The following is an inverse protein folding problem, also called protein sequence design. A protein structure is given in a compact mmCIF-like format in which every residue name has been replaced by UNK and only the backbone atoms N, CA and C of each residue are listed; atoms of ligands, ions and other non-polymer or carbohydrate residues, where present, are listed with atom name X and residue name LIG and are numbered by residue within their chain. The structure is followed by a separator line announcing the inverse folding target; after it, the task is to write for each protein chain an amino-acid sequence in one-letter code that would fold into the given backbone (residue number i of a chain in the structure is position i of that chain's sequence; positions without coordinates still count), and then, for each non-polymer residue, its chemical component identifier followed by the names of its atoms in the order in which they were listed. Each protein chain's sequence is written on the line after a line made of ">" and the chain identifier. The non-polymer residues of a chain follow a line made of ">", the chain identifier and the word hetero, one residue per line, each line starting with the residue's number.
data_IF_966260552781
#
_entry.id   IF_966260552781
#
_cell.length_a   1.000
_cell.length_b   1.000
_cell.length_c   1.000
_cell.angle_alpha   90.00
_cell.angle_beta   90.00
_cell.angle_gamma   90.00
#
_symmetry.space_group_name_H-M   'P 1'
#
loop_
_entity.id
_entity.type
_entity.pdbx_description
1 polymer ?
#
# COMPACT_ATOMS: atom_id res chain seq x y z
N UNK A 1 -65.10 -0.96 -7.37
CA UNK A 1 -64.95 -2.55 -7.22
C UNK A 1 -64.08 -2.79 -8.01
N UNK A 2 -63.49 -1.67 -8.31
CA UNK A 2 -62.04 -1.13 -9.21
C UNK A 2 -60.25 -1.46 -8.75
N UNK A 3 -60.57 -1.47 -7.69
CA UNK A 3 -59.08 -1.17 -6.75
C UNK A 3 -58.27 -1.99 -6.16
N UNK A 4 -58.66 -3.60 -6.38
CA UNK A 4 -58.85 -4.78 -5.92
C UNK A 4 -58.11 -5.42 -7.27
N UNK A 5 -58.27 -5.30 -8.21
CA UNK A 5 -57.42 -6.21 -9.65
C UNK A 5 -56.14 -5.19 -9.94
N UNK A 6 -55.66 -3.64 -9.44
CA UNK A 6 -54.94 -3.12 -9.95
C UNK A 6 -53.81 -3.31 -8.55
N UNK A 7 -54.35 -3.47 -7.56
CA UNK A 7 -53.10 -4.26 -6.46
C UNK A 7 -52.68 -5.48 -6.84
N UNK A 8 -53.35 -6.48 -7.20
CA UNK A 8 -53.14 -7.85 -7.99
C UNK A 8 -51.94 -7.70 -9.15
N UNK A 9 -52.40 -6.31 -9.98
CA UNK A 9 -51.55 -6.56 -11.17
C UNK A 9 -49.93 -6.09 -10.72
N UNK A 10 -49.88 -4.80 -9.54
CA UNK A 10 -48.73 -4.05 -9.23
C UNK A 10 -47.82 -5.67 -8.79
N UNK A 11 -48.92 -6.27 -7.54
CA UNK A 11 -48.18 -7.49 -6.87
C UNK A 11 -47.07 -8.33 -7.76
N UNK A 12 -47.92 -8.67 -9.17
CA UNK A 12 -47.49 -9.77 -10.39
C UNK A 12 -46.45 -9.28 -10.82
N UNK A 13 -46.41 -7.92 -11.05
CA UNK A 13 -45.35 -6.96 -11.60
C UNK A 13 -43.87 -7.05 -10.89
N UNK A 14 -44.09 -7.04 -9.58
CA UNK A 14 -42.91 -6.84 -8.32
C UNK A 14 -42.63 -8.41 -8.36
N UNK A 15 -43.43 -9.43 -8.26
CA UNK A 15 -42.64 -10.90 -8.18
C UNK A 15 -42.37 -11.36 -9.45
N UNK A 16 -42.57 -10.61 -10.64
CA UNK A 16 -41.96 -11.13 -11.59
C UNK A 16 -40.14 -10.34 -11.79
N UNK A 17 -40.28 -9.18 -11.34
CA UNK A 17 -38.94 -8.66 -11.12
C UNK A 17 -38.14 -8.86 -10.35
N UNK A 18 -38.27 -9.56 -9.38
CA UNK A 18 -37.72 -10.32 -8.49
C UNK A 18 -37.03 -12.10 -8.61
N UNK A 19 -37.97 -12.07 -9.77
CA UNK A 19 -37.53 -13.40 -10.29
C UNK A 19 -36.90 -13.35 -11.73
N UNK A 20 -36.62 -12.12 -11.98
CA UNK A 20 -35.79 -11.83 -13.15
C UNK A 20 -34.77 -11.44 -12.46
N UNK A 21 -34.60 -10.78 -11.62
CA UNK A 21 -33.35 -10.40 -10.51
C UNK A 21 -32.66 -11.64 -10.41
N UNK A 22 -33.59 -12.55 -10.08
CA UNK A 22 -32.79 -13.90 -9.34
C UNK A 22 -32.47 -14.63 -10.33
N UNK A 23 -33.09 -14.73 -11.94
CA UNK A 23 -32.58 -15.10 -13.01
C UNK A 23 -30.98 -14.74 -13.48
N UNK A 24 -31.18 -13.46 -14.28
CA UNK A 24 -30.07 -12.63 -14.04
C UNK A 24 -28.54 -12.62 -13.36
N UNK A 25 -28.93 -12.99 -11.71
CA UNK A 25 -28.03 -13.52 -10.94
C UNK A 25 -27.24 -14.35 -10.89
N UNK A 26 -28.15 -15.66 -11.57
CA UNK A 26 -28.35 -16.98 -11.79
C UNK A 26 -27.16 -17.45 -13.09
N UNK A 27 -28.02 -16.23 -13.67
CA UNK A 27 -26.81 -16.48 -15.47
C UNK A 27 -25.60 -15.79 -15.46
N UNK A 28 -25.42 -14.96 -14.65
CA UNK A 28 -23.90 -14.42 -13.94
C UNK A 28 -23.45 -14.92 -13.21
N UNK A 29 -24.05 -15.67 -12.14
CA UNK A 29 -23.41 -16.79 -11.33
C UNK A 29 -23.09 -18.03 -11.87
N UNK A 30 -23.44 -18.65 -12.70
CA UNK A 30 -23.56 -19.92 -13.75
C UNK A 30 -22.52 -20.02 -15.09
N UNK A 31 -22.54 -18.87 -15.40
CA UNK A 31 -20.81 -18.97 -16.14
C UNK A 31 -19.61 -18.87 -15.80
N UNK A 32 -20.07 -18.13 -14.04
CA UNK A 32 -18.69 -18.30 -12.94
C UNK A 32 -18.83 -19.24 -12.33
N UNK A 33 -19.54 -20.22 -12.52
CA UNK A 33 -19.57 -21.59 -11.58
C UNK A 33 -19.79 -23.31 -12.34
N UNK A 34 -19.71 -22.82 -13.55
CA UNK A 34 -19.57 -24.08 -14.51
C UNK A 34 -18.02 -24.48 -15.00
N UNK A 35 -16.94 -24.66 -14.17
CA UNK A 35 -15.90 -24.97 -14.04
C UNK A 35 -15.42 -25.09 -13.32
N UNK A 36 -15.91 -25.80 -11.88
CA UNK A 36 -14.81 -26.29 -10.87
C UNK A 36 -15.65 -27.71 -10.90
N UNK A 37 -14.29 -28.58 -11.73
CA UNK A 37 -14.12 -30.36 -11.82
C UNK A 37 -12.92 -30.14 -10.46
N UNK A 38 -13.76 -30.93 -9.11
CA UNK A 38 -12.63 -31.58 -8.17
C UNK A 38 -11.80 -32.57 -9.44
N UNK A 39 -10.67 -32.19 -9.48
CA UNK A 39 -9.82 -33.39 -9.23
C UNK A 39 -9.19 -33.19 -10.92
N UNK A 40 -7.48 -32.56 -10.57
CA UNK A 40 -6.37 -32.66 -11.12
C UNK A 40 -5.48 -31.47 -10.43
N UNK A 41 -3.99 -32.17 -9.94
CA UNK A 41 -2.71 -31.24 -9.52
C UNK A 41 -2.20 -30.44 -9.99
N UNK A 42 -3.08 -29.05 -11.40
CA UNK A 42 -2.78 -28.46 -11.92
C UNK A 42 -3.25 -27.14 -12.21
N UNK A 43 -3.82 -26.61 -11.33
CA UNK A 43 -4.45 -25.68 -11.14
C UNK A 43 -3.08 -24.45 -9.99
N UNK A 44 -2.06 -24.48 -10.60
CA UNK A 44 -1.21 -23.70 -10.16
C UNK A 44 -0.88 -22.20 -11.14
N UNK A 45 -1.58 -22.36 -12.28
CA UNK A 45 -1.06 -21.47 -13.15
C UNK A 45 -1.55 -20.42 -13.93
N UNK A 46 -3.19 -20.48 -13.44
CA UNK A 46 -3.90 -19.44 -14.24
C UNK A 46 -4.31 -18.61 -13.02
N UNK A 47 -3.61 -18.26 -11.90
CA UNK A 47 -4.33 -17.25 -11.12
C UNK A 47 -2.59 -16.10 -11.12
N UNK A 48 -2.28 -15.96 -12.52
CA UNK A 48 -1.47 -15.30 -12.81
C UNK A 48 -1.22 -13.69 -13.65
N UNK A 49 -2.65 -12.88 -13.05
CA UNK A 49 -2.58 -11.36 -13.71
C UNK A 49 -3.54 -10.69 -12.33
N UNK A 50 -3.17 -11.02 -10.73
CA UNK A 50 -3.54 -9.81 -9.89
C UNK A 50 -2.66 -9.18 -10.01
N UNK A 51 -3.08 -7.71 -9.94
CA UNK A 51 -2.46 -6.97 -10.05
C UNK A 51 -1.53 -6.66 -8.95
N UNK A 52 -0.27 -6.04 -8.56
CA UNK A 52 0.14 -6.39 -7.43
C UNK A 52 0.05 -5.29 -6.14
N UNK A 53 -0.03 -4.52 -6.46
CA UNK A 53 -1.08 -3.38 -5.54
C UNK A 53 -2.22 -4.12 -4.61
N UNK A 54 -3.22 -4.57 -5.65
CA UNK A 54 -4.14 -5.09 -4.94
C UNK A 54 -3.85 -6.74 -4.05
N UNK A 55 -3.07 -7.91 -5.06
CA UNK A 55 -2.54 -8.89 -3.82
C UNK A 55 -2.10 -8.40 -2.62
N UNK A 56 -1.26 -7.25 -2.58
CA UNK A 56 -0.43 -6.82 -1.63
C UNK A 56 -1.50 -6.00 -0.13
N UNK A 57 -2.34 -5.70 -0.94
CA UNK A 57 -3.82 -5.20 0.30
C UNK A 57 -4.23 -6.30 1.10
N UNK A 58 -4.52 -7.75 0.60
CA UNK A 58 -5.33 -8.62 0.69
C UNK A 58 -5.38 -9.20 2.36
N UNK A 59 -3.95 -9.51 2.42
CA UNK A 59 -3.31 -10.35 3.77
C UNK A 59 -2.29 -9.47 4.42
N UNK A 60 -2.48 -8.32 4.65
CA UNK A 60 -0.96 -7.16 5.84
C UNK A 60 -0.93 -8.41 6.61
N UNK A 61 -0.03 -8.81 6.78
CA UNK A 61 -0.14 -9.57 8.51
C UNK A 61 -0.06 -9.27 9.65
N UNK A 62 -0.90 -9.64 9.88
CA UNK A 62 -1.63 -9.23 11.50
C UNK A 62 -0.34 -8.42 12.24
N UNK A 63 0.56 -8.69 12.29
CA UNK A 63 2.11 -7.74 12.93
C UNK A 63 1.97 -6.38 12.27
N UNK A 64 2.13 -6.21 11.16
CA UNK A 64 2.04 -5.89 10.02
C UNK A 64 1.39 -4.67 9.95
N UNK A 65 -0.10 -5.06 10.43
CA UNK A 65 -1.82 -3.76 10.68
C UNK A 65 -0.90 -2.93 11.96
N UNK A 66 -1.02 -4.15 13.05
CA UNK A 66 -0.63 -3.51 14.11
C UNK A 66 0.06 -2.64 14.15
N UNK A 67 1.44 -3.17 13.52
CA UNK A 67 2.44 -1.67 13.36
C UNK A 67 1.99 -0.09 12.91
N UNK A 68 1.29 -0.55 11.51
CA UNK A 68 0.74 0.90 11.13
C UNK A 68 -0.34 1.53 11.98
N UNK A 69 -1.55 0.80 12.66
CA UNK A 69 -1.75 1.57 13.96
C UNK A 69 -1.18 2.13 14.75
N UNK A 70 -0.45 1.61 15.62
CA UNK A 70 0.44 2.03 16.79
C UNK A 70 1.83 3.19 15.70
N UNK A 71 1.45 3.21 14.68
CA UNK A 71 2.55 4.05 14.12
C UNK A 71 1.69 5.16 13.55
N UNK A 72 0.30 5.27 13.24
CA UNK A 72 -0.77 6.68 13.46
C UNK A 72 -1.17 7.31 14.34
N UNK A 73 -1.02 6.32 15.50
CA UNK A 73 -0.91 6.99 17.23
C UNK A 73 0.46 7.38 17.28
N UNK A 74 1.46 7.77 16.94
CA UNK A 74 2.89 8.20 17.02
C UNK A 74 3.77 7.40 18.22
N UNK A 75 3.06 5.79 18.40
CA UNK A 75 3.89 5.43 19.32
C UNK A 75 4.84 4.40 18.48
N UNK A 76 6.03 5.21 18.28
CA UNK A 76 6.83 4.88 17.22
C UNK A 76 7.64 3.44 17.96
N UNK A 77 8.32 3.73 19.54
CA UNK A 77 8.70 2.12 19.83
C UNK A 77 8.23 1.11 20.03
N UNK A 78 6.71 1.17 20.33
CA UNK A 78 6.08 0.05 19.65
C UNK A 78 5.80 0.05 18.38
N UNK A 79 5.57 0.45 18.01
CA UNK A 79 5.61 0.36 16.27
C UNK A 79 6.44 -0.41 15.46
N UNK A 80 7.88 0.60 16.25
CA UNK A 80 9.40 -0.75 15.36
C UNK A 80 9.06 -1.91 16.06
N UNK A 81 8.78 -2.16 16.88
CA UNK A 81 8.80 -4.08 17.43
C UNK A 81 8.13 -4.46 16.44
N UNK A 82 6.92 -3.97 16.27
CA UNK A 82 5.91 -5.07 15.27
C UNK A 82 6.18 -4.48 14.22
N UNK A 83 6.99 -3.87 13.53
CA UNK A 83 7.63 -3.56 12.14
C UNK A 83 9.00 -4.45 11.87
N UNK A 84 9.36 -4.78 12.80
CA UNK A 84 11.28 -5.89 13.00
C UNK A 84 10.06 -7.30 13.00
N UNK A 85 8.89 -7.29 13.91
CA UNK A 85 8.58 -8.96 13.35
C UNK A 85 7.89 -8.82 12.11
N UNK A 86 7.00 -7.65 11.24
CA UNK A 86 6.33 -7.57 10.15
C UNK A 86 7.56 -7.88 9.13
N UNK A 87 9.06 -7.59 9.34
CA UNK A 87 9.67 -7.70 8.26
C UNK A 87 10.33 -8.98 8.44
N UNK A 88 10.48 -9.73 9.52
CA UNK A 88 10.85 -11.63 9.50
C UNK A 88 10.01 -12.28 8.74
N UNK A 89 8.71 -11.41 8.43
CA UNK A 89 7.75 -12.59 7.96
C UNK A 89 7.47 -12.32 6.56
N UNK A 90 8.10 -10.87 6.23
CA UNK A 90 7.58 -10.36 4.61
C UNK A 90 8.97 -9.62 4.35
N UNK A 91 9.98 -10.17 4.43
CA UNK A 91 11.67 -9.10 4.15
C UNK A 91 11.63 -8.88 2.76
N UNK A 92 10.59 -8.69 2.03
CA UNK A 92 10.46 -8.38 0.44
C UNK A 92 9.50 -6.96 0.11
N UNK A 93 8.85 -6.85 1.18
CA UNK A 93 7.80 -5.24 1.91
C UNK A 93 8.75 -3.87 2.11
N UNK A 94 8.91 -3.27 0.80
CA UNK A 94 9.47 -1.89 0.68
C UNK A 94 8.61 -1.02 1.75
N UNK A 95 7.48 -1.09 2.38
CA UNK A 95 6.52 -0.29 2.73
C UNK A 95 7.24 -0.71 4.67
N UNK A 96 7.21 -1.80 4.77
CA UNK A 96 8.15 -2.09 6.56
C UNK A 96 9.09 -1.65 6.19
N UNK A 97 10.23 -1.11 5.71
CA UNK A 97 11.67 -0.72 5.95
C UNK A 97 11.55 0.75 5.47
N UNK A 98 10.45 1.60 5.04
CA UNK A 98 10.02 2.66 4.95
C UNK A 98 9.36 3.33 5.98
N UNK A 99 8.80 2.29 6.58
CA UNK A 99 8.15 2.96 7.84
C UNK A 99 9.06 2.93 8.89
N UNK A 100 10.14 1.29 9.28
CA UNK A 100 11.47 1.45 9.89
C UNK A 100 11.74 3.06 10.02
N UNK A 101 12.46 3.57 8.54
CA UNK A 101 13.13 4.18 8.33
C UNK A 101 12.42 5.81 8.74
N UNK A 102 11.04 5.84 8.64
CA UNK A 102 10.66 7.31 9.40
C UNK A 102 10.60 6.94 10.98
N UNK A 103 10.41 5.73 11.21
CA UNK A 103 10.65 5.86 13.05
C UNK A 103 12.21 6.16 13.27
N UNK A 104 12.89 5.39 12.77
CA UNK A 104 13.93 5.93 12.90
C UNK A 104 14.42 7.85 12.92
N UNK A 105 14.15 8.01 12.27
CA UNK A 105 14.05 9.66 11.48
C UNK A 105 13.45 10.46 12.35
N UNK A 106 12.42 9.89 13.44
CA UNK A 106 11.51 10.49 14.64
C UNK A 106 12.39 10.30 15.85
N UNK A 107 13.20 9.05 16.15
CA UNK A 107 13.88 8.85 17.07
C UNK A 107 15.36 9.86 17.41
N UNK A 108 15.50 10.44 15.74
CA UNK A 108 16.82 11.00 15.36
C UNK A 108 18.00 9.94 15.14
N UNK A 109 17.99 8.76 14.82
CA UNK A 109 18.71 7.64 15.12
C UNK A 109 18.62 7.81 13.28
N UNK A 110 19.49 8.40 12.52
CA UNK A 110 19.86 8.48 11.30
C UNK A 110 20.32 7.45 10.79
N UNK A 111 21.55 7.04 11.29
CA UNK A 111 22.44 5.80 10.86
C UNK A 111 21.21 4.53 10.50
N UNK A 112 20.15 4.25 11.77
CA UNK A 112 19.81 2.99 11.02
C UNK A 112 18.36 3.52 10.28
N UNK A 113 18.14 4.92 9.84
CA UNK A 113 17.19 5.76 8.69
C UNK A 113 17.88 5.76 7.26
N UNK A 114 19.19 5.66 7.53
CA UNK A 114 19.74 5.69 6.24
C UNK A 114 19.63 4.31 5.59
N UNK A 115 19.85 3.00 6.70
CA UNK A 115 20.27 1.44 6.26
C UNK A 115 18.40 0.92 5.96
N UNK A 116 17.41 1.63 6.64
CA UNK A 116 16.18 0.80 6.58
C UNK A 116 15.46 1.70 5.46
N UNK A 117 15.87 2.98 5.23
CA UNK A 117 15.28 4.03 3.83
C UNK A 117 15.99 3.20 2.47
N UNK A 118 17.60 3.03 2.39
CA UNK A 118 17.89 2.34 1.58
C UNK A 118 17.69 1.47 1.34
N UNK A 119 17.29 0.21 2.06
CA UNK A 119 16.77 -1.24 1.58
C UNK A 119 15.32 -1.30 1.33
N UNK A 120 14.79 -0.17 1.51
CA UNK A 120 13.60 -0.17 0.92
C UNK A 120 13.47 0.10 -0.17
N UNK A 121 14.13 1.57 -0.61
CA UNK A 121 14.96 1.77 -2.23
C UNK A 121 15.44 0.44 -3.17
N UNK A 122 15.96 -0.07 -2.34
CA UNK A 122 16.43 -1.05 -3.27
C UNK A 122 15.56 -2.73 -3.74
N UNK A 123 14.24 -2.16 -2.32
CA UNK A 123 13.01 -2.99 -2.87
C UNK A 123 12.04 -2.59 -3.66
N UNK A 124 11.78 -1.29 -3.84
CA UNK A 124 11.20 -0.46 -4.57
C UNK A 124 11.65 0.62 -4.98
N UNK A 125 12.33 0.72 -6.04
CA UNK A 125 13.18 2.46 -6.50
C UNK A 125 12.12 3.13 -6.86
N UNK A 126 10.54 3.75 -7.32
CA UNK A 126 9.40 3.81 -7.44
C UNK A 126 9.39 5.33 -6.39
N UNK A 127 9.59 5.11 -5.22
CA UNK A 127 8.79 5.72 -4.39
C UNK A 127 9.46 7.38 -4.26
N UNK A 128 9.36 8.22 -4.34
CA UNK A 128 9.65 9.71 -4.34
C UNK A 128 9.83 10.46 -2.83
N UNK A 129 8.75 9.72 -1.74
CA UNK A 129 8.85 10.08 -0.62
C UNK A 129 10.18 9.45 0.04
N UNK A 130 10.67 8.43 -0.21
CA UNK A 130 11.30 7.36 0.45
C UNK A 130 13.32 8.13 0.00
N UNK A 131 13.40 8.38 -1.09
CA UNK A 131 14.46 8.85 -1.52
C UNK A 131 14.13 10.81 -0.49
N UNK A 132 13.31 10.84 -0.24
CA UNK A 132 13.09 12.92 0.28
C UNK A 132 13.84 12.25 1.60
N UNK A 133 13.20 11.39 2.31
CA UNK A 133 13.26 10.78 3.59
C UNK A 133 15.08 10.34 4.14
N UNK A 134 15.72 9.88 2.87
CA UNK A 134 16.94 9.36 3.00
C UNK A 134 17.92 10.56 2.70
N UNK A 135 17.32 11.21 2.20
CA UNK A 135 18.12 12.64 2.32
C UNK A 135 18.02 13.30 3.24
N UNK A 136 17.17 13.31 3.85
CA UNK A 136 16.84 13.97 5.50
C UNK A 136 17.59 13.41 6.09
N UNK A 137 18.06 11.93 6.41
CA UNK A 137 19.10 11.30 7.41
C UNK A 137 20.11 11.43 6.56
N UNK A 138 20.88 11.52 5.83
CA UNK A 138 21.82 11.64 5.34
C UNK A 138 22.55 12.80 5.61
N UNK A 139 21.36 14.51 5.47
CA UNK A 139 22.02 15.33 5.31
C UNK A 139 22.00 15.92 7.21
N UNK A 140 21.36 15.16 8.01
CA UNK A 140 21.33 15.35 9.59
C UNK A 140 23.10 14.15 9.57
N UNK A 141 23.02 13.25 9.11
CA UNK A 141 24.55 12.95 9.50
C UNK A 141 25.71 13.39 8.75
N UNK A 142 25.57 14.07 8.21
CA UNK A 142 26.32 15.35 7.49
C UNK A 142 26.96 14.87 6.34
N UNK A 143 26.48 13.91 5.77
CA UNK A 143 26.54 13.85 4.29
C UNK A 143 25.77 14.49 3.00
N UNK A 144 26.00 15.78 3.13
CA UNK A 144 25.34 16.55 2.42
C UNK A 144 25.23 16.37 1.21
N UNK A 145 26.44 15.84 0.31
CA UNK A 145 27.11 15.44 -1.05
C UNK A 145 25.62 14.30 -1.25
N UNK A 146 25.51 13.25 -0.88
CA UNK A 146 24.62 12.19 -1.05
C UNK A 146 23.02 12.75 -0.82
N UNK A 147 22.66 13.46 0.28
CA UNK A 147 21.34 14.18 0.88
C UNK A 147 20.76 14.65 -0.55
N UNK A 148 21.83 15.94 -0.98
CA UNK A 148 21.90 16.25 -2.68
C UNK A 148 21.19 15.39 -3.91
N UNK A 149 21.83 14.30 -4.08
CA UNK A 149 21.73 13.45 -4.64
C UNK A 149 20.65 12.37 -4.90
N UNK A 150 19.63 12.57 -3.42
CA UNK A 150 18.64 11.52 -2.94
C UNK A 150 17.53 12.57 -3.28
N UNK A 151 17.58 13.86 -2.87
CA UNK A 151 16.57 14.60 -3.08
C UNK A 151 16.29 15.15 -4.12
N UNK A 152 17.47 15.24 -5.55
CA UNK A 152 17.16 15.59 -6.67
C UNK A 152 16.70 14.23 -7.23
N UNK A 153 16.77 13.38 -6.51
CA UNK A 153 15.85 11.55 -7.43
C UNK A 153 14.45 12.09 -6.86
N UNK A 154 14.48 12.54 -5.35
CA UNK A 154 12.68 12.76 -4.77
C UNK A 154 12.03 13.85 -6.17
N UNK A 155 12.65 14.53 -6.28
CA UNK A 155 12.45 15.64 -7.46
C UNK A 155 11.51 15.24 -8.72
N UNK A 156 13.15 14.56 -9.12
CA UNK A 156 12.64 13.81 -10.64
C UNK A 156 11.58 12.90 -10.65
N UNK A 157 11.08 12.28 -9.54
CA UNK A 157 10.14 11.13 -9.36
C UNK A 157 8.69 11.90 -9.31
N UNK A 158 8.49 13.07 -8.35
CA UNK A 158 7.89 13.68 -7.92
C UNK A 158 7.98 15.34 -8.31
N UNK A 159 8.15 16.04 -9.79
CA UNK A 159 8.91 17.05 -9.99
C UNK A 159 7.59 18.26 -9.76
N UNK A 160 6.29 18.16 -9.19
CA UNK A 160 5.86 19.27 -8.93
C UNK A 160 5.66 19.33 -7.37
N UNK A 161 5.98 18.25 -6.64
CA UNK A 161 6.23 18.41 -5.40
C UNK A 161 7.19 19.34 -4.72
N UNK A 162 6.53 20.75 -3.97
CA UNK A 162 7.05 21.77 -3.59
C UNK A 162 8.06 21.74 -2.46
N UNK A 163 7.38 20.45 -1.61
CA UNK A 163 8.47 19.95 -0.57
C UNK A 163 9.60 20.05 -0.65
N UNK A 164 9.93 18.96 -1.89
CA UNK A 164 11.23 18.63 -2.42
C UNK A 164 11.98 19.49 -3.31
N UNK A 165 11.49 20.45 -3.89
CA UNK A 165 12.17 21.18 -4.17
C UNK A 165 12.95 22.24 -3.24
N UNK A 166 11.66 22.95 -2.33
CA UNK A 166 11.73 23.56 -0.69
C UNK A 166 13.11 22.88 -0.03
N UNK A 167 13.56 21.88 -0.46
CA UNK A 167 14.47 20.75 0.55
C UNK A 167 15.61 21.09 -0.42
N UNK A 168 15.80 20.27 -1.43
CA UNK A 168 16.68 20.85 -2.35
C UNK A 168 17.37 22.56 -2.12
N UNK A 169 16.74 23.09 -2.56
CA UNK A 169 17.27 24.69 -2.40
C UNK A 169 17.85 24.75 -0.84
N UNK A 170 17.14 24.37 -0.08
CA UNK A 170 17.99 24.90 1.59
C UNK A 170 19.02 23.91 1.81
N UNK A 171 19.74 22.26 1.16
CA UNK A 171 20.37 21.86 0.97
C UNK A 171 21.49 22.58 0.16
N UNK A 172 21.04 23.04 -1.09
CA UNK A 172 22.00 24.01 -1.98
C UNK A 172 22.45 25.09 -0.87
N UNK A 173 21.51 25.98 -0.24
CA UNK A 173 21.86 27.34 0.27
C UNK A 173 22.60 27.45 1.46
N UNK A 174 22.67 26.35 2.27
CA UNK A 174 22.97 26.41 3.67
C UNK A 174 24.94 26.13 3.12
N UNK A 175 25.74 27.17 3.22
CA UNK A 175 27.31 26.52 3.44
C UNK A 175 28.00 25.81 4.49
N UNK A 176 29.09 25.17 4.26
CA UNK A 176 29.75 24.00 4.85
C UNK A 176 30.20 25.07 6.42
#
# INVERSE_FOLDING_TARGET
>A
MIIYPIIILVLLLFAFAIVWRRAYILEKEGQIVEQVQLGDQKTKASFLVMEPEVAMRRELEPNFQKAEDLFRKKQYISAEKWYIEAAKRDPKNPVIYARLGVIYLEQKNYKDAIEALSEAIKLDPGSASRYFNLSFALNAEGDKKEAILNAKKALRLDPHNLKYRKWLEELRAKPF
#
